data_IF_970497693971
#
_entry.id   IF_970497693971
#
_cell.length_a   1.000
_cell.length_b   1.000
_cell.length_c   1.000
_cell.angle_alpha   90.00
_cell.angle_beta   90.00
_cell.angle_gamma   90.00
#
_symmetry.space_group_name_H-M   'P 1'
#
loop_
_entity.id
_entity.type
_entity.pdbx_description
1 polymer ?
#
# COMPACT_ATOMS: atom_id res chain seq x y z
N UNK A 1 11.03 -45.88 -20.98
CA UNK A 1 11.23 -45.51 -19.44
C UNK A 1 11.95 -43.35 -19.42
N UNK A 2 12.12 -43.03 -20.26
CA UNK A 2 12.48 -41.51 -20.73
C UNK A 2 11.17 -40.99 -20.44
N UNK A 3 10.26 -41.36 -21.55
CA UNK A 3 9.27 -40.55 -21.67
C UNK A 3 8.10 -40.44 -20.62
N UNK A 4 8.71 -41.10 -19.76
CA UNK A 4 7.83 -41.20 -18.12
C UNK A 4 8.35 -39.55 -17.16
N UNK A 5 10.19 -39.56 -17.77
CA UNK A 5 10.86 -38.61 -17.00
C UNK A 5 10.57 -37.49 -17.59
N UNK A 6 10.31 -37.49 -18.73
CA UNK A 6 9.83 -35.83 -19.58
C UNK A 6 8.80 -34.91 -18.94
N UNK A 7 7.41 -36.34 -19.04
CA UNK A 7 6.55 -35.89 -18.32
C UNK A 7 6.28 -35.35 -16.74
N UNK A 8 6.94 -36.20 -15.93
CA UNK A 8 7.68 -35.60 -14.82
C UNK A 8 8.09 -34.35 -14.56
N UNK A 9 8.99 -34.02 -15.46
CA UNK A 9 10.09 -32.29 -15.54
C UNK A 9 8.79 -31.43 -15.77
N UNK A 10 7.73 -31.61 -17.16
CA UNK A 10 6.49 -30.38 -17.04
C UNK A 10 5.90 -29.93 -16.21
N UNK A 11 5.63 -31.11 -15.11
CA UNK A 11 4.73 -30.36 -13.63
C UNK A 11 5.53 -29.70 -13.04
N UNK A 12 6.57 -29.42 -12.97
CA UNK A 12 7.14 -29.26 -11.73
C UNK A 12 7.93 -27.44 -12.44
N UNK A 13 7.20 -26.88 -13.30
CA UNK A 13 6.73 -25.28 -13.87
C UNK A 13 6.34 -24.51 -12.46
N UNK A 14 6.98 -24.39 -11.77
CA UNK A 14 6.79 -23.85 -10.01
C UNK A 14 5.56 -22.68 -10.51
N UNK A 15 4.28 -22.98 -10.38
CA UNK A 15 3.25 -21.56 -9.69
C UNK A 15 3.82 -20.47 -9.44
N UNK A 16 4.57 -19.54 -9.64
CA UNK A 16 4.72 -18.59 -9.13
C UNK A 16 3.11 -17.29 -9.02
N UNK A 17 2.43 -17.71 -7.89
CA UNK A 17 1.68 -17.33 -7.76
C UNK A 17 1.66 -15.22 -7.47
N UNK A 18 1.43 -14.54 -8.56
CA UNK A 18 1.23 -13.29 -8.01
C UNK A 18 0.73 -12.98 -7.14
N UNK A 19 1.27 -12.21 -5.76
CA UNK A 19 0.37 -11.88 -4.89
C UNK A 19 -0.63 -10.79 -5.26
N UNK A 20 -1.98 -10.69 -4.98
CA UNK A 20 -2.82 -9.83 -5.24
C UNK A 20 -2.82 -8.41 -4.44
N UNK A 21 -3.49 -7.22 -5.18
CA UNK A 21 -3.29 -5.68 -4.62
C UNK A 21 -3.71 -5.92 -3.16
N UNK A 22 -4.53 -6.61 -2.84
CA UNK A 22 -5.49 -6.71 -1.48
C UNK A 22 -4.21 -7.41 -0.14
N UNK A 23 -3.92 -8.34 -0.60
CA UNK A 23 -2.47 -9.03 0.14
C UNK A 23 -1.38 -8.46 0.24
N UNK A 24 -0.80 -7.50 -1.02
CA UNK A 24 0.25 -6.51 -0.83
C UNK A 24 -0.41 -5.49 0.06
N UNK A 25 -1.34 -4.95 -0.09
CA UNK A 25 -1.95 -3.84 1.26
C UNK A 25 -2.14 -4.14 2.58
N UNK A 26 -2.86 -5.85 2.52
CA UNK A 26 -2.84 -5.89 4.13
C UNK A 26 -1.19 -5.95 5.03
N UNK A 27 -0.72 -6.77 3.90
CA UNK A 27 1.39 -7.08 4.69
C UNK A 27 1.68 -5.92 5.04
N UNK A 28 1.82 -5.11 3.81
CA UNK A 28 2.53 -3.58 3.93
C UNK A 28 1.80 -2.34 4.32
N UNK A 29 0.80 -2.44 4.38
CA UNK A 29 0.21 -1.23 5.01
C UNK A 29 -0.66 -1.54 6.70
N UNK A 30 -1.63 -2.59 6.44
CA UNK A 30 -2.18 -3.05 7.59
C UNK A 30 -1.47 -3.06 8.84
N UNK A 31 -0.75 -4.39 8.59
CA UNK A 31 0.18 -5.16 9.39
C UNK A 31 0.76 -3.80 10.91
N UNK A 32 1.18 -3.16 10.10
CA UNK A 32 1.90 -1.81 11.00
C UNK A 32 0.79 -0.68 11.49
N UNK A 33 -0.11 -0.40 10.66
CA UNK A 33 -1.03 0.54 10.82
C UNK A 33 -2.47 -0.29 11.91
N UNK A 34 -2.68 -1.08 12.32
CA UNK A 34 -3.21 -1.84 13.22
C UNK A 34 -3.36 -1.41 14.37
N UNK A 35 -2.09 -1.25 14.81
CA UNK A 35 -1.94 -0.95 16.21
C UNK A 35 -1.62 0.34 16.41
N UNK A 36 -1.62 1.44 15.43
CA UNK A 36 -1.08 3.16 15.84
C UNK A 36 -3.01 3.58 15.83
N UNK A 37 -2.45 4.87 16.63
CA UNK A 37 -3.86 5.41 17.25
C UNK A 37 -4.51 6.14 15.66
N UNK A 38 -4.05 6.47 14.82
CA UNK A 38 -4.56 7.06 13.59
C UNK A 38 -4.88 5.96 12.63
N UNK A 39 -5.66 5.81 12.27
CA UNK A 39 -5.90 4.68 11.18
C UNK A 39 -6.01 4.78 9.80
N UNK A 40 -5.49 4.26 8.98
CA UNK A 40 -5.77 4.15 7.52
C UNK A 40 -6.34 5.11 6.83
N UNK A 41 -8.05 5.05 7.37
CA UNK A 41 -9.00 5.80 7.14
C UNK A 41 -8.70 7.13 7.27
N UNK A 42 -8.63 7.46 8.78
CA UNK A 42 -8.16 8.76 9.08
C UNK A 42 -7.07 9.44 8.50
N UNK A 43 -5.90 8.62 7.96
CA UNK A 43 -4.54 9.16 6.83
C UNK A 43 -5.06 9.67 5.62
N UNK A 44 -6.55 8.86 4.85
CA UNK A 44 -6.48 8.97 3.48
C UNK A 44 -7.96 10.19 3.91
N UNK A 45 -8.48 9.99 4.69
CA UNK A 45 -9.35 12.10 4.59
C UNK A 45 -8.24 13.29 5.12
N UNK A 46 -7.22 12.33 5.38
CA UNK A 46 -5.95 13.83 5.67
C UNK A 46 -5.82 14.16 4.58
N UNK A 47 -5.32 13.23 3.32
CA UNK A 47 -4.62 12.98 2.04
C UNK A 47 -5.91 14.12 0.67
N UNK A 48 -6.94 13.04 0.80
CA UNK A 48 -8.08 13.46 0.28
C UNK A 48 -8.54 14.96 0.37
N UNK A 49 -8.23 16.15 2.04
CA UNK A 49 -8.57 17.28 2.01
C UNK A 49 -7.16 17.88 1.69
N UNK A 50 -6.03 17.50 1.61
CA UNK A 50 -4.87 18.37 1.09
C UNK A 50 -4.81 17.93 -0.40
N UNK A 51 -5.04 16.97 -1.18
CA UNK A 51 -5.28 17.05 -2.68
C UNK A 51 -6.29 16.67 -3.40
N UNK A 52 -7.38 16.87 -2.82
CA UNK A 52 -8.33 17.08 -3.43
C UNK A 52 -8.90 16.07 -4.67
N UNK A 53 -8.23 15.33 -5.42
CA UNK A 53 -8.71 14.77 -6.48
C UNK A 53 -7.62 13.53 -6.12
N UNK A 54 -8.48 12.68 -6.66
CA UNK A 54 -7.76 10.88 -7.11
C UNK A 54 -6.30 10.60 -7.37
N UNK A 55 -6.30 11.19 -8.53
CA UNK A 55 -4.89 11.00 -9.03
C UNK A 55 -3.66 12.15 -8.12
N UNK A 56 -3.84 13.18 -7.75
CA UNK A 56 -3.19 13.35 -6.91
C UNK A 56 -2.58 13.00 -5.50
N UNK A 57 -3.63 12.68 -5.09
CA UNK A 57 -3.69 11.55 -3.95
C UNK A 57 -3.27 10.56 -4.04
N UNK A 58 -3.24 9.91 -5.06
CA UNK A 58 -2.22 9.37 -5.32
C UNK A 58 -0.93 9.24 -5.61
N UNK A 59 -0.58 10.02 -6.32
CA UNK A 59 0.77 10.85 -6.46
C UNK A 59 1.74 11.52 -5.27
N UNK A 60 1.04 12.31 -4.55
CA UNK A 60 1.49 12.15 -2.72
C UNK A 60 1.34 11.29 -1.92
N UNK A 61 0.44 10.10 -1.97
CA UNK A 61 0.62 8.79 -0.73
C UNK A 61 2.01 8.20 -2.12
N UNK A 62 2.11 7.73 -3.02
CA UNK A 62 3.21 7.54 -3.67
C UNK A 62 4.68 8.27 -3.38
N UNK A 63 4.49 9.35 -3.89
CA UNK A 63 5.84 10.36 -3.35
C UNK A 63 6.44 10.53 -1.44
N UNK A 64 5.33 11.07 -1.26
CA UNK A 64 5.83 10.00 0.58
C UNK A 64 6.44 8.72 1.20
N UNK A 65 5.55 7.66 0.73
CA UNK A 65 6.03 6.41 0.50
C UNK A 65 7.40 5.99 -0.16
N UNK A 66 7.76 6.81 -1.19
CA UNK A 66 9.20 6.39 -1.75
C UNK A 66 10.40 7.68 -0.88
N UNK A 67 10.14 8.32 -0.23
CA UNK A 67 10.65 9.34 0.38
C UNK A 67 10.14 9.77 1.23
N UNK A 68 9.90 9.04 2.65
CA UNK A 68 9.27 9.73 3.66
C UNK A 68 10.14 11.44 4.13
N UNK A 69 9.42 12.01 4.14
CA UNK A 69 9.94 13.48 5.23
C UNK A 69 8.93 13.93 6.25
N UNK A 70 9.27 14.75 6.90
CA UNK A 70 8.33 15.71 7.81
C UNK A 70 7.51 16.47 7.53
N UNK A 71 8.40 16.96 6.26
CA UNK A 71 7.55 18.45 5.39
C UNK A 71 6.98 17.96 4.37
N UNK A 72 6.89 16.88 4.03
CA UNK A 72 5.79 15.90 2.91
C UNK A 72 4.73 15.28 3.91
N UNK A 73 4.83 15.08 5.13
CA UNK A 73 3.52 14.09 5.86
C UNK A 73 2.50 14.55 6.09
N UNK A 74 1.21 13.94 5.91
CA UNK A 74 -0.19 14.51 6.00
C UNK A 74 -0.19 14.41 7.65
N UNK A 75 0.47 14.19 8.49
CA UNK A 75 0.15 13.67 9.89
C UNK A 75 0.69 14.76 10.65
N UNK A 76 0.13 15.14 11.85
CA UNK A 76 0.18 16.32 12.74
C UNK A 76 1.79 16.23 13.45
N UNK A 77 2.17 17.44 13.56
CA UNK A 77 3.30 17.56 14.04
C UNK A 77 3.17 16.41 15.88
N UNK A 78 3.07 16.63 16.38
CA UNK A 78 2.42 15.75 17.67
C UNK A 78 2.38 14.20 17.65
N UNK A 79 1.94 13.76 16.14
CA UNK A 79 1.56 12.72 15.61
C UNK A 79 3.19 12.61 15.74
N UNK A 80 3.89 12.86 14.64
CA UNK A 80 5.81 12.61 13.92
C UNK A 80 6.61 12.81 15.60
N UNK A 81 6.16 13.71 16.44
CA UNK A 81 6.68 13.66 17.31
C UNK A 81 7.39 12.71 18.11
N UNK A 82 5.77 11.89 18.52
CA UNK A 82 5.90 10.60 18.86
C UNK A 82 6.14 9.68 18.35
N UNK A 83 5.51 9.55 16.87
CA UNK A 83 5.59 8.42 16.24
C UNK A 83 7.34 7.94 15.23
N UNK A 84 7.61 8.82 14.98
CA UNK A 84 8.67 9.83 13.96
C UNK A 84 7.69 9.29 12.44
N UNK A 85 8.74 9.67 11.51
CA UNK A 85 8.21 9.86 10.13
C UNK A 85 8.28 8.01 9.57
N UNK A 86 7.88 7.51 8.79
CA UNK A 86 7.55 6.46 8.43
C UNK A 86 8.81 5.88 7.71
N UNK A 87 9.35 4.60 7.78
CA UNK A 87 10.74 4.30 6.48
C UNK A 87 10.73 4.52 5.08
N UNK A 88 11.49 4.51 4.22
CA UNK A 88 10.98 4.68 2.92
C UNK A 88 10.46 2.80 2.05
N UNK A 89 9.33 3.10 1.71
CA UNK A 89 8.90 1.91 1.23
C UNK A 89 10.09 0.84 0.19
N UNK A 90 10.02 -0.63 0.81
CA UNK A 90 10.44 -1.59 -0.26
C UNK A 90 9.85 -2.24 -1.21
N UNK A 91 8.72 -1.72 -1.11
CA UNK A 91 7.55 -2.55 -2.63
C UNK A 91 8.41 -1.27 -4.05
N UNK A 92 8.35 -2.57 -4.93
CA UNK A 92 9.08 -1.94 -6.17
C UNK A 92 7.48 -1.24 -7.13
N UNK A 93 7.55 -0.37 -8.07
CA UNK A 93 6.59 0.38 -8.16
C UNK A 93 5.83 -0.13 -8.93
N UNK A 94 5.76 -1.01 -9.39
CA UNK A 94 4.05 -1.88 -9.71
C UNK A 94 3.61 -1.97 -8.22
N UNK A 95 4.00 -2.94 -7.57
CA UNK A 95 3.52 -3.18 -5.99
C UNK A 95 2.83 -1.88 -5.17
N UNK A 96 3.74 -0.99 -5.05
CA UNK A 96 3.13 0.30 -4.80
C UNK A 96 1.98 0.83 -4.96
N UNK A 97 1.88 0.51 -6.72
CA UNK A 97 0.98 1.30 -7.38
C UNK A 97 -0.15 0.49 -7.00
N UNK A 98 -0.26 -0.78 -7.04
CA UNK A 98 -1.40 -1.52 -6.84
C UNK A 98 -2.23 -1.54 -5.76
N UNK A 99 -0.88 -1.42 -4.46
CA UNK A 99 -1.44 -1.11 -3.50
C UNK A 99 -1.96 0.06 -2.56
N UNK A 100 -1.77 0.96 -3.52
CA UNK A 100 -2.13 2.36 -3.37
C UNK A 100 -3.65 2.48 -3.87
N UNK A 101 -3.66 1.70 -5.06
CA UNK A 101 -5.10 1.72 -5.44
C UNK A 101 -5.81 1.14 -5.10
N UNK A 102 -5.86 0.10 -4.41
CA UNK A 102 -6.82 -1.34 -3.68
C UNK A 102 -6.85 -0.16 -2.48
N UNK A 103 -5.70 0.65 -1.43
CA UNK A 103 -5.79 1.84 -0.57
C UNK A 103 -7.24 2.84 -0.57
N UNK A 104 -6.95 3.38 -1.93
CA UNK A 104 -7.99 4.25 -2.30
C UNK A 104 -9.25 3.93 -2.71
N UNK A 105 -9.78 2.63 -3.32
CA UNK A 105 -10.58 2.42 -3.60
C UNK A 105 -11.54 1.78 -2.38
N UNK A 106 -10.50 1.02 -1.20
CA UNK A 106 -11.54 0.67 0.06
C UNK A 106 -12.30 2.14 0.18
N UNK A 107 -11.57 3.06 0.44
CA UNK A 107 -11.98 4.05 1.25
C UNK A 107 -12.47 5.44 0.78
N UNK A 108 -12.59 5.44 -0.92
CA UNK A 108 -13.36 5.85 -1.24
C UNK A 108 -14.71 5.52 -1.61
N UNK A 109 -15.02 4.55 -1.88
CA UNK A 109 -16.63 3.56 -1.62
C UNK A 109 -17.11 4.14 -0.37
N UNK A 110 -16.38 3.83 0.86
CA UNK A 110 -16.73 4.16 2.10
C UNK A 110 -17.52 5.62 2.21
N UNK A 111 -16.97 6.76 2.08
CA UNK A 111 -16.97 8.31 1.35
C UNK A 111 -18.38 8.23 0.67
N UNK A 112 -18.63 7.62 0.55
CA UNK A 112 -19.96 7.62 -0.94
C UNK A 112 -21.12 7.17 -0.10
N UNK A 113 -21.19 6.30 1.27
CA UNK A 113 -22.40 5.53 1.73
C UNK A 113 -22.87 5.94 2.92
N UNK A 114 -22.57 7.62 3.39
CA UNK A 114 -23.23 8.36 4.50
C UNK A 114 -24.49 8.68 4.05
#
# INVERSE_FOLDING_TARGET
>A
MIKKILILSIVLSTFMVAKTPKEIYEKNCVECHATLPSSLEKMFMSYIKTYSGERDTKIAIKTFLKKPDLDTSVMSEVFLDKFGVKKPTKLNDKELNSAIEYYFNQYKIKGRLN
#
